data_IF_691716889591
#
_entry.id   IF_691716889591
#
_cell.length_a   1.000
_cell.length_b   1.000
_cell.length_c   1.000
_cell.angle_alpha   90.00
_cell.angle_beta   90.00
_cell.angle_gamma   90.00
#
_symmetry.space_group_name_H-M   'P 1'
#
loop_
_entity.id
_entity.type
_entity.pdbx_description
1 polymer ?
#
# COMPACT_ATOMS: atom_id res chain seq x y z
N UNK A 1 18.26 -2.43 -7.69
CA UNK A 1 16.24 -2.39 -7.21
C UNK A 1 16.07 -2.98 -6.56
N UNK A 2 14.91 -1.98 -5.46
CA UNK A 2 13.99 -2.81 -4.54
C UNK A 2 12.98 -3.58 -5.00
N UNK A 3 12.55 -4.58 -4.55
CA UNK A 3 11.16 -5.33 -4.09
C UNK A 3 10.42 -5.20 -3.21
N UNK A 4 9.02 -4.76 -3.48
CA UNK A 4 8.37 -5.23 -1.86
C UNK A 4 7.40 -6.62 -2.52
N UNK A 5 8.06 -7.73 -1.11
CA UNK A 5 7.36 -8.93 -1.58
C UNK A 5 5.53 -8.79 -0.89
N UNK A 6 4.66 -8.75 -2.17
CA UNK A 6 3.29 -9.39 -2.19
C UNK A 6 2.90 -10.61 -2.02
N UNK A 7 2.44 -10.93 -0.72
CA UNK A 7 1.79 -12.34 -0.86
C UNK A 7 0.24 -12.04 -1.53
N UNK A 8 -0.27 -13.40 -1.55
CA UNK A 8 -1.65 -13.64 -2.11
C UNK A 8 -3.09 -12.79 -0.53
N UNK A 9 -3.96 -11.66 -0.59
CA UNK A 9 -4.92 -11.13 -0.47
C UNK A 9 -6.34 -11.91 -0.55
N UNK A 10 -6.66 -12.20 0.50
CA UNK A 10 -8.26 -12.72 0.34
C UNK A 10 -8.90 -11.48 0.77
N UNK A 11 -9.77 -11.49 -0.02
CA UNK A 11 -11.16 -10.43 -0.65
C UNK A 11 -12.26 -10.67 0.35
N UNK A 12 -12.87 -9.48 0.85
CA UNK A 12 -14.12 -9.51 1.68
C UNK A 12 -14.86 -10.49 0.85
N UNK A 13 -15.59 -11.30 1.84
CA UNK A 13 -17.37 -11.58 1.00
C UNK A 13 -18.19 -10.57 0.53
N UNK A 14 -19.00 -11.27 -0.62
CA UNK A 14 -19.92 -10.53 -0.99
C UNK A 14 -19.76 -9.11 -1.56
N UNK A 15 -18.29 -8.91 -2.10
CA UNK A 15 -18.09 -7.55 -2.88
C UNK A 15 -18.65 -7.42 -3.80
N UNK A 16 -18.86 -6.00 -4.48
CA UNK A 16 -19.71 -5.94 -5.19
C UNK A 16 -19.21 -4.40 -5.99
N UNK A 17 -19.04 -4.34 -7.39
CA UNK A 17 -18.55 -3.37 -8.22
C UNK A 17 -19.57 -1.97 -8.02
N UNK A 18 -19.70 -1.51 -6.76
CA UNK A 18 -20.45 0.02 -6.72
C UNK A 18 -19.55 1.04 -5.87
N UNK A 19 -20.50 2.32 -5.92
CA UNK A 19 -19.49 3.07 -5.56
C UNK A 19 -18.90 2.97 -4.17
N UNK A 20 -19.56 3.06 -3.77
CA UNK A 20 -19.33 2.80 -1.66
C UNK A 20 -17.55 1.58 -2.21
N UNK A 21 -17.71 0.65 -2.45
CA UNK A 21 -16.23 -0.52 -2.61
C UNK A 21 -15.38 0.52 -3.48
N UNK A 22 -15.49 1.42 -4.46
CA UNK A 22 -14.49 2.31 -5.20
C UNK A 22 -13.93 3.41 -4.31
N UNK A 23 -14.57 4.15 -3.14
CA UNK A 23 -14.46 4.94 -2.14
C UNK A 23 -13.63 4.50 -1.10
N UNK A 24 -14.14 3.36 -0.50
CA UNK A 24 -13.10 2.72 -0.07
C UNK A 24 -11.49 2.65 -0.40
N UNK A 25 -11.20 2.91 -1.78
CA UNK A 25 -9.67 2.72 -1.93
C UNK A 25 -9.30 4.11 -1.80
N UNK A 26 -9.98 5.24 -1.57
CA UNK A 26 -9.93 6.77 -1.64
C UNK A 26 -9.52 6.89 -0.15
N UNK A 27 -10.45 6.20 0.59
CA UNK A 27 -10.55 6.13 2.12
C UNK A 27 -8.95 5.42 2.70
N UNK A 28 -8.74 4.51 2.32
CA UNK A 28 -7.35 3.84 3.23
C UNK A 28 -6.53 4.82 2.57
N UNK A 29 -6.32 5.34 1.27
CA UNK A 29 -5.22 6.20 0.64
C UNK A 29 -5.35 7.21 1.07
N UNK A 30 -6.20 7.48 1.70
CA UNK A 30 -6.14 8.50 2.89
C UNK A 30 -5.61 8.78 4.27
N UNK A 31 -6.08 7.24 4.86
CA UNK A 31 -5.57 7.27 6.03
C UNK A 31 -4.24 6.60 5.67
N UNK A 32 -3.26 6.02 5.24
CA UNK A 32 -1.68 5.92 4.88
C UNK A 32 -1.53 7.32 5.01
N UNK A 33 -2.14 8.57 4.08
CA UNK A 33 -1.42 9.56 4.11
C UNK A 33 -1.43 10.33 5.72
N UNK A 34 -2.52 10.04 6.46
CA UNK A 34 -2.79 10.75 7.55
C UNK A 34 -1.21 9.88 8.33
N UNK A 35 -1.23 8.25 8.40
CA UNK A 35 -0.45 7.47 9.15
C UNK A 35 1.27 8.30 8.94
N UNK A 36 1.10 8.17 7.69
CA UNK A 36 2.42 8.84 7.28
C UNK A 36 2.98 10.10 8.00
N UNK A 37 2.06 10.86 8.16
CA UNK A 37 2.18 12.36 8.63
C UNK A 37 2.49 12.26 9.86
N UNK A 38 1.51 11.20 10.72
CA UNK A 38 2.19 10.57 12.28
C UNK A 38 3.52 10.18 12.51
N UNK A 39 3.47 9.54 11.80
CA UNK A 39 4.68 8.94 11.53
C UNK A 39 6.08 9.92 11.41
N UNK A 40 6.28 10.84 10.75
CA UNK A 40 7.04 11.33 10.41
C UNK A 40 6.97 12.99 11.16
N UNK A 41 6.18 13.12 11.76
CA UNK A 41 5.55 14.09 13.29
C UNK A 41 6.36 13.34 14.22
N UNK A 42 6.11 12.39 14.71
CA UNK A 42 6.45 11.56 16.03
C UNK A 42 8.59 11.57 15.42
N UNK A 43 9.47 11.65 16.76
CA UNK A 43 10.64 11.48 16.19
C UNK A 43 10.98 10.04 15.73
N UNK A 44 10.08 9.33 15.72
CA UNK A 44 10.27 8.04 14.77
C UNK A 44 10.86 8.25 13.77
N UNK A 45 11.10 8.96 12.66
CA UNK A 45 11.70 9.24 11.45
C UNK A 45 13.29 9.63 11.75
N UNK A 46 13.32 10.66 12.70
CA UNK A 46 15.17 11.29 13.17
C UNK A 46 15.19 9.74 14.31
N UNK A 47 15.02 9.14 14.41
CA UNK A 47 15.35 8.04 15.65
C UNK A 47 16.17 6.75 14.41
N UNK A 48 14.83 6.99 13.28
CA UNK A 48 15.65 5.78 12.37
C UNK A 48 16.17 6.18 11.52
N UNK A 49 16.74 7.23 11.20
CA UNK A 49 17.72 8.14 10.26
C UNK A 49 19.08 8.00 11.15
N UNK A 50 19.24 8.39 12.42
CA UNK A 50 20.37 8.00 13.33
C UNK A 50 21.10 6.87 13.57
N UNK A 51 20.33 6.28 13.69
CA UNK A 51 20.87 4.63 14.71
C UNK A 51 21.45 3.55 13.29
N UNK A 52 21.61 3.71 12.08
CA UNK A 52 21.68 2.62 11.29
C UNK A 52 20.71 1.82 11.02
N UNK A 53 19.74 1.30 11.94
CA UNK A 53 19.50 0.27 12.24
C UNK A 53 17.76 0.87 12.96
N UNK A 54 16.62 -0.02 12.86
CA UNK A 54 15.94 0.11 13.53
C UNK A 54 15.34 0.68 14.72
N UNK A 55 14.20 1.24 15.35
CA UNK A 55 14.57 1.70 16.66
C UNK A 55 12.89 0.98 17.12
N UNK A 56 12.49 0.36 16.60
CA UNK A 56 11.50 -0.78 16.61
C UNK A 56 10.78 -0.47 15.83
N UNK A 57 10.33 -1.81 14.78
CA UNK A 57 8.94 -1.69 14.10
C UNK A 57 8.40 -2.50 15.12
N UNK A 58 7.96 -1.96 16.22
CA UNK A 58 7.31 -2.05 17.73
C UNK A 58 6.79 -0.47 17.62
N UNK A 59 7.18 0.43 17.02
CA UNK A 59 6.51 1.75 16.96
C UNK A 59 5.04 1.59 16.79
N UNK A 60 4.37 2.02 17.20
CA UNK A 60 2.68 2.10 16.59
C UNK A 60 2.60 2.64 16.22
N UNK A 61 3.30 3.91 15.83
CA UNK A 61 3.22 4.76 14.14
C UNK A 61 3.48 4.38 12.90
N UNK A 62 4.65 3.38 13.18
CA UNK A 62 4.84 2.42 11.82
C UNK A 62 4.26 1.54 11.77
N UNK A 63 3.82 0.68 12.67
CA UNK A 63 2.86 -0.74 12.38
C UNK A 63 1.76 0.16 11.89
N UNK A 64 0.79 1.22 12.51
CA UNK A 64 -0.17 1.60 11.96
C UNK A 64 -0.07 2.15 10.73
N UNK A 65 1.19 2.97 9.79
CA UNK A 65 1.28 3.68 8.83
C UNK A 65 1.41 1.96 7.71
N UNK A 66 2.09 1.14 7.90
CA UNK A 66 2.34 -0.82 7.44
C UNK A 66 0.87 -1.17 6.71
N UNK A 67 -0.16 -0.90 8.05
CA UNK A 67 -1.35 -1.32 7.87
C UNK A 67 -2.41 -0.74 7.32
N UNK A 68 -2.26 0.52 7.43
CA UNK A 68 -3.01 1.60 6.66
C UNK A 68 -2.61 1.10 4.89
N UNK A 69 -1.41 0.99 4.72
CA UNK A 69 -0.68 0.65 3.24
C UNK A 69 -1.46 -1.01 3.03
N UNK A 70 -1.38 -1.60 3.89
CA UNK A 70 -1.81 -3.10 3.67
C UNK A 70 -3.27 -2.77 3.00
N UNK A 71 -4.54 -2.06 4.04
CA UNK A 71 -6.10 -1.51 3.96
C UNK A 71 -6.31 -1.22 2.78
N UNK A 72 -5.19 -0.48 2.35
CA UNK A 72 -5.13 0.04 0.79
C UNK A 72 -5.24 -0.80 -0.19
N UNK A 73 -3.63 -1.82 0.14
CA UNK A 73 -4.17 -3.18 -0.86
C UNK A 73 -5.20 -3.90 -0.84
N UNK A 74 -5.66 -4.12 0.58
CA UNK A 74 -6.86 -4.75 0.24
C UNK A 74 -8.13 -4.22 -0.42
N UNK A 75 -8.01 -3.28 0.09
CA UNK A 75 -9.33 -2.39 -0.70
C UNK A 75 -8.99 -2.36 -2.27
N UNK A 76 -8.16 -2.56 -2.35
CA UNK A 76 -7.61 -2.20 -4.14
C UNK A 76 -8.12 -3.39 -4.93
N UNK A 77 -7.19 -5.22 -4.00
CA UNK A 77 -7.85 -6.17 -3.92
C UNK A 77 -9.58 -6.30 -3.80
N UNK A 78 -9.94 -5.91 -3.22
CA UNK A 78 -11.23 -6.28 -2.83
C UNK A 78 -12.59 -5.75 -4.22
N UNK A 79 -12.04 -4.73 -4.97
CA UNK A 79 -12.65 -3.46 -5.96
C UNK A 79 -12.07 -4.56 -7.37
N UNK A 80 -10.89 -5.01 -7.57
CA UNK A 80 -10.73 -6.33 -8.26
C UNK A 80 -10.90 -7.32 -8.44
N UNK A 81 -11.47 -8.26 -7.15
CA UNK A 81 -12.24 -9.04 -6.94
C UNK A 81 -14.53 -8.74 -7.09
N UNK A 82 -14.12 -7.74 -7.27
CA UNK A 82 -15.69 -7.12 -7.44
C UNK A 82 -15.77 -7.04 -9.00
N UNK A 83 -15.35 -6.82 -9.65
CA UNK A 83 -14.87 -6.74 -10.99
C UNK A 83 -14.52 -8.23 -11.84
N UNK A 84 -14.46 -9.21 -10.79
CA UNK A 84 -14.13 -10.91 -11.21
C UNK A 84 -12.88 -10.45 -11.71
N UNK A 85 -11.75 -9.84 -10.93
CA UNK A 85 -10.01 -10.39 -11.26
C UNK A 85 -9.64 -10.97 -10.33
N UNK A 86 -8.86 -11.82 -10.41
CA UNK A 86 -8.57 -12.80 -8.96
C UNK A 86 -7.17 -12.57 -9.41
N UNK A 87 -6.37 -12.40 -10.42
CA UNK A 87 -5.09 -12.24 -10.68
C UNK A 87 -4.58 -10.92 -10.97
N UNK A 88 -3.92 -9.74 -10.04
CA UNK A 88 -3.31 -8.58 -10.41
C UNK A 88 -1.75 -8.72 -11.06
N UNK A 89 -0.79 -10.10 -11.41
CA UNK A 89 0.30 -10.02 -12.19
C UNK A 89 0.26 -9.17 -13.09
N UNK A 90 -0.59 -9.45 -14.44
CA UNK A 90 -0.33 -9.22 -15.95
C UNK A 90 -0.61 -7.40 -15.54
N UNK A 91 -1.21 -6.86 -14.99
CA UNK A 91 -1.66 -5.58 -14.21
C UNK A 91 -0.43 -4.62 -14.10
N UNK A 92 0.38 -5.24 -13.29
CA UNK A 92 1.46 -4.79 -11.98
C UNK A 92 2.38 -5.07 -13.23
N UNK A 93 2.45 -6.08 -13.94
CA UNK A 93 4.11 -5.78 -15.19
C UNK A 93 3.70 -5.17 -15.72
N UNK A 94 2.05 -4.63 -16.47
CA UNK A 94 2.00 -3.35 -17.43
C UNK A 94 2.45 -2.03 -17.08
N UNK A 95 1.81 -2.14 -15.38
CA UNK A 95 2.18 -0.69 -14.46
C UNK A 95 4.00 -0.79 -14.58
N UNK A 96 4.38 -1.56 -14.48
CA UNK A 96 6.04 -2.08 -14.67
C UNK A 96 6.72 -1.22 -15.82
N UNK A 97 5.82 -2.01 -16.48
CA UNK A 97 6.27 -1.24 -18.20
C UNK A 97 6.23 -0.07 -18.12
N UNK A 98 5.14 0.29 -18.05
CA UNK A 98 4.53 1.84 -18.51
C UNK A 98 5.80 2.60 -17.31
N UNK A 99 6.36 2.54 -16.34
CA UNK A 99 7.07 3.51 -15.36
C UNK A 99 8.55 3.31 -15.67
N UNK A 100 9.24 2.12 -16.65
CA UNK A 100 9.94 2.45 -17.74
C UNK A 100 10.01 3.03 -18.61
N UNK A 101 9.14 3.29 -19.29
CA UNK A 101 8.78 4.30 -20.56
C UNK A 101 8.71 5.43 -19.96
N UNK A 102 8.30 6.13 -18.69
CA UNK A 102 8.46 7.19 -18.21
C UNK A 102 9.48 7.20 -17.27
N UNK A 103 10.67 6.65 -17.46
CA UNK A 103 11.88 6.91 -17.28
C UNK A 103 12.22 7.39 -15.79
N UNK A 104 11.22 6.65 -14.78
CA UNK A 104 11.00 6.31 -13.39
C UNK A 104 12.31 5.37 -12.57
N UNK A 105 12.80 4.58 -13.49
CA UNK A 105 13.72 4.12 -12.44
C UNK A 105 14.89 4.36 -13.45
N UNK A 106 15.69 4.30 -12.76
CA UNK A 106 17.33 4.96 -12.85
C UNK A 106 18.01 3.52 -13.79
N UNK A 107 19.00 3.75 -14.34
CA UNK A 107 19.19 2.60 -15.16
C UNK A 107 20.47 2.09 -14.25
#
# INVERSE_FOLDING_TARGET
MTRVKLTSVRTFPHVAPNKPQALKVLEEASETVEACKKWLLADGFQKCNAEQVPADWADAEFNDLMDEIADTIQASCNLAAALGVEDLTPYLARCEERNRHRGRYDE
#
